data_IF_125490284063
#
_entry.id   IF_125490284063
#
_cell.length_a   1.000
_cell.length_b   1.000
_cell.length_c   1.000
_cell.angle_alpha   90.00
_cell.angle_beta   90.00
_cell.angle_gamma   90.00
#
_symmetry.space_group_name_H-M   'P 1'
#
loop_
_entity.id
_entity.type
_entity.pdbx_description
1 polymer ?
#
# COMPACT_ATOMS: atom_id res chain seq x y z
N UNK A 1 -18.01 -8.94 -5.45
CA UNK A 1 -17.06 -8.44 -5.44
C UNK A 1 -15.96 -9.13 -6.83
N UNK A 2 -15.72 -9.08 -7.72
CA UNK A 2 -14.70 -10.56 -8.37
C UNK A 2 -13.58 -9.71 -8.76
N UNK A 3 -12.63 -9.62 -9.02
CA UNK A 3 -11.20 -8.94 -10.02
C UNK A 3 -10.44 -9.92 -10.76
N UNK A 4 -9.85 -10.05 -11.15
CA UNK A 4 -8.60 -10.84 -11.83
C UNK A 4 -7.22 -10.40 -11.13
N UNK A 5 -6.19 -11.12 -10.41
CA UNK A 5 -4.42 -10.81 -10.55
C UNK A 5 -4.28 -11.92 -11.46
N UNK A 6 -3.21 -10.82 -11.99
CA UNK A 6 -1.90 -11.45 -13.71
C UNK A 6 -0.68 -11.25 -12.42
N UNK A 7 -0.19 -12.87 -13.22
CA UNK A 7 1.13 -13.04 -12.80
C UNK A 7 2.26 -13.09 -13.97
N UNK A 8 3.37 -12.23 -14.07
CA UNK A 8 3.89 -12.10 -14.72
C UNK A 8 5.37 -12.25 -14.92
N UNK A 9 6.41 -11.82 -15.58
CA UNK A 9 8.00 -12.04 -15.33
C UNK A 9 7.89 -10.56 -14.82
N UNK A 10 9.05 -10.33 -14.35
CA UNK A 10 9.53 -9.11 -13.76
C UNK A 10 10.13 -7.88 -15.13
N UNK A 11 10.33 -8.74 -16.20
CA UNK A 11 10.48 -7.74 -17.63
C UNK A 11 9.16 -7.06 -17.73
N UNK A 12 8.08 -8.53 -17.96
CA UNK A 12 6.91 -7.57 -18.67
C UNK A 12 6.11 -7.06 -17.37
N UNK A 13 6.39 -6.95 -16.39
CA UNK A 13 5.68 -6.21 -15.34
C UNK A 13 6.40 -4.41 -15.37
N UNK A 14 7.33 -4.83 -15.24
CA UNK A 14 8.38 -3.30 -15.71
C UNK A 14 7.88 -2.54 -16.79
N UNK A 15 7.75 -3.38 -17.78
CA UNK A 15 6.91 -2.91 -19.16
C UNK A 15 5.63 -2.36 -18.81
N UNK A 16 4.93 -2.50 -18.30
CA UNK A 16 3.53 -2.63 -17.89
C UNK A 16 3.62 -1.43 -17.00
N UNK A 17 4.26 -1.55 -16.27
CA UNK A 17 4.36 0.08 -15.01
C UNK A 17 4.71 1.29 -15.79
N UNK A 18 5.88 1.08 -16.50
CA UNK A 18 6.10 2.11 -17.74
C UNK A 18 4.82 2.06 -18.38
N UNK A 19 4.17 1.91 -19.14
CA UNK A 19 3.25 2.17 -19.99
C UNK A 19 2.15 2.53 -19.17
N UNK A 20 2.05 2.29 -17.65
CA UNK A 20 0.92 2.94 -17.28
C UNK A 20 1.12 4.29 -16.79
N UNK A 21 2.31 4.41 -16.25
CA UNK A 21 2.97 5.92 -15.70
C UNK A 21 3.33 6.69 -17.30
N UNK A 22 2.99 6.77 -18.74
CA UNK A 22 3.18 7.39 -19.64
C UNK A 22 1.86 7.66 -20.57
N UNK A 23 1.58 6.34 -20.49
CA UNK A 23 -0.29 6.96 -21.08
C UNK A 23 -1.20 6.83 -20.34
N UNK A 24 -1.39 6.26 -19.13
CA UNK A 24 -2.73 6.69 -18.23
C UNK A 24 -2.73 8.39 -17.72
N UNK A 25 -3.90 8.39 -17.63
CA UNK A 25 -4.59 9.97 -17.25
C UNK A 25 -4.53 10.10 -15.27
N UNK A 26 -3.57 10.92 -14.96
CA UNK A 26 -3.92 10.85 -13.20
C UNK A 26 -5.01 10.81 -12.68
N UNK A 27 -5.28 10.58 -11.60
CA UNK A 27 -6.57 10.62 -10.44
C UNK A 27 -7.07 11.71 -10.35
N UNK A 28 -8.15 12.55 -10.57
CA UNK A 28 -8.40 13.57 -9.72
C UNK A 28 -9.13 13.03 -8.60
N UNK A 29 -9.61 14.31 -7.89
CA UNK A 29 -10.27 14.21 -6.40
C UNK A 29 -11.93 13.77 -7.34
N UNK A 30 -11.93 14.49 -8.16
CA UNK A 30 -13.68 14.35 -8.54
C UNK A 30 -13.74 13.29 -9.11
N UNK A 31 -13.07 12.18 -9.70
CA UNK A 31 -12.91 11.25 -10.75
C UNK A 31 -12.95 10.07 -9.15
N UNK A 32 -11.97 10.03 -8.67
CA UNK A 32 -11.91 9.31 -7.67
C UNK A 32 -13.63 9.15 -6.34
N UNK A 33 -14.08 10.53 -6.35
CA UNK A 33 -15.30 10.35 -5.50
C UNK A 33 -16.44 9.89 -6.62
N UNK A 34 -16.25 9.96 -7.61
CA UNK A 34 -17.72 9.61 -8.54
C UNK A 34 -17.44 7.83 -8.28
N UNK A 35 -15.87 7.67 -8.72
CA UNK A 35 -15.92 5.63 -8.06
C UNK A 35 -16.46 5.51 -6.75
N UNK A 36 -16.30 6.36 -6.07
CA UNK A 36 -16.82 5.50 -5.00
C UNK A 36 -17.79 5.27 -5.07
N UNK A 37 -18.49 6.34 -5.61
CA UNK A 37 -20.26 6.33 -5.59
C UNK A 37 -20.53 5.18 -6.59
N UNK A 38 -19.88 4.55 -7.49
CA UNK A 38 -19.96 3.65 -8.59
C UNK A 38 -19.94 2.22 -8.27
N UNK A 39 -21.83 1.65 -8.11
CA UNK A 39 -21.72 0.25 -8.25
C UNK A 39 -20.41 -0.69 -8.89
N UNK A 40 -20.42 -0.68 -9.90
CA UNK A 40 -19.96 -1.33 -10.72
C UNK A 40 -18.59 -1.09 -11.92
N UNK A 41 -17.76 -1.01 -11.93
CA UNK A 41 -16.63 -0.11 -12.54
C UNK A 41 -15.89 -1.07 -13.31
N UNK A 42 -15.20 -0.63 -14.48
CA UNK A 42 -14.31 -2.12 -15.28
C UNK A 42 -13.07 -1.86 -14.95
N UNK A 43 -11.61 -2.30 -15.91
CA UNK A 43 -10.48 -1.80 -15.42
C UNK A 43 -10.16 -0.98 -15.69
N UNK A 44 -9.40 -0.06 -14.66
CA UNK A 44 -9.26 1.45 -15.56
C UNK A 44 -7.65 1.14 -14.73
N UNK A 45 -7.11 2.48 -15.08
CA UNK A 45 -5.50 2.46 -15.45
C UNK A 45 -5.17 4.00 -15.03
N UNK A 46 -4.47 4.59 -14.08
CA UNK A 46 -4.08 5.55 -13.12
C UNK A 46 -2.70 5.94 -12.81
N UNK A 47 -2.26 6.90 -13.63
CA UNK A 47 -0.70 7.11 -13.21
C UNK A 47 -0.46 7.89 -12.04
N UNK A 48 -1.51 8.37 -11.34
CA UNK A 48 -1.02 8.74 -10.10
C UNK A 48 -2.04 8.00 -8.88
N UNK A 49 -1.66 8.45 -7.78
CA UNK A 49 -2.34 8.23 -6.72
C UNK A 49 -2.75 8.97 -6.05
N UNK A 50 -4.18 8.87 -5.32
CA UNK A 50 -5.18 9.39 -4.58
C UNK A 50 -4.72 9.96 -3.10
N UNK A 51 -3.28 9.38 -2.64
CA UNK A 51 -2.75 10.18 -1.37
C UNK A 51 -2.31 11.22 -1.06
N UNK A 52 -2.68 12.11 -2.40
CA UNK A 52 -2.23 14.00 -2.25
C UNK A 52 -3.88 14.51 -1.55
N UNK A 53 -5.23 14.23 -2.02
CA UNK A 53 -6.51 14.46 -1.42
C UNK A 53 -7.16 13.90 -0.67
N UNK A 54 -6.86 12.40 -0.66
CA UNK A 54 -7.18 11.44 0.30
C UNK A 54 -6.22 10.70 1.05
N UNK A 55 -5.24 11.29 1.82
CA UNK A 55 -4.37 10.86 2.45
C UNK A 55 -4.59 9.48 3.57
N UNK A 56 -4.07 8.24 3.77
CA UNK A 56 -4.01 7.37 4.28
C UNK A 56 -4.89 7.66 5.62
N UNK A 57 -5.58 7.26 6.34
CA UNK A 57 -5.97 7.40 7.91
C UNK A 57 -5.07 7.36 9.14
N UNK A 58 -4.64 8.00 9.68
CA UNK A 58 -3.77 8.22 11.06
C UNK A 58 -4.33 7.05 11.52
N UNK A 59 -3.70 6.15 12.12
CA UNK A 59 -4.84 5.13 12.99
C UNK A 59 -3.69 5.01 14.42
N UNK A 60 -4.23 5.11 15.75
CA UNK A 60 -3.58 5.14 17.12
C UNK A 60 -2.36 3.64 16.98
N UNK A 61 -2.65 2.65 15.79
CA UNK A 61 -2.08 1.22 15.92
C UNK A 61 -0.91 1.55 14.65
N UNK A 62 -1.14 2.46 13.89
CA UNK A 62 0.15 2.43 12.92
C UNK A 62 1.76 2.89 13.70
N UNK A 63 1.89 2.49 14.60
CA UNK A 63 3.83 1.94 14.64
C UNK A 63 4.56 3.73 14.91
N UNK A 64 3.86 4.91 15.51
CA UNK A 64 3.98 5.95 15.71
C UNK A 64 4.31 5.66 16.96
N UNK A 65 5.55 6.15 17.94
CA UNK A 65 5.54 6.20 19.28
C UNK A 65 4.56 7.49 19.90
N UNK A 66 3.18 7.27 20.29
CA UNK A 66 2.70 8.32 21.13
C UNK A 66 3.84 9.51 21.81
N UNK A 67 3.62 10.65 21.51
CA UNK A 67 4.33 11.63 21.76
C UNK A 67 3.39 12.01 22.90
N UNK A 68 3.45 11.49 23.94
CA UNK A 68 2.36 11.86 25.13
C UNK A 68 3.13 11.32 26.66
N UNK A 69 4.16 12.81 27.00
CA UNK A 69 4.74 12.55 27.68
C UNK A 69 4.07 12.38 29.14
N UNK A 70 3.71 11.15 29.62
CA UNK A 70 2.89 10.62 30.72
C UNK A 70 3.50 9.26 31.33
N UNK A 71 4.46 9.44 31.55
CA UNK A 71 4.86 8.56 32.61
C UNK A 71 4.89 6.94 32.65
N UNK A 72 5.30 5.90 31.74
CA UNK A 72 4.88 4.52 31.32
C UNK A 72 6.30 3.91 31.80
N UNK A 73 6.38 3.55 33.47
CA UNK A 73 7.42 2.22 34.17
C UNK A 73 7.41 1.17 33.13
N UNK A 74 9.09 1.05 32.74
CA UNK A 74 9.57 0.23 31.99
C UNK A 74 9.19 -1.87 32.75
N UNK A 75 8.22 -2.08 31.72
CA UNK A 75 7.97 -3.35 32.02
C UNK A 75 9.31 -4.22 31.27
N UNK A 76 9.65 -5.39 31.79
CA UNK A 76 10.98 -5.91 31.36
C UNK A 76 10.78 -6.99 29.45
N UNK A 77 11.50 -6.33 28.75
CA UNK A 77 11.38 -6.78 27.56
C UNK A 77 11.30 -8.82 27.77
N UNK A 78 10.13 -9.61 27.33
CA UNK A 78 9.98 -10.80 26.73
C UNK A 78 10.82 -10.51 25.34
N UNK A 79 11.95 -11.61 25.74
CA UNK A 79 13.00 -12.15 24.55
C UNK A 79 11.63 -13.38 23.94
N UNK A 80 11.75 -13.28 22.40
CA UNK A 80 11.27 -13.76 21.61
C UNK A 80 11.73 -13.93 20.40
N UNK A 81 13.32 -14.75 20.44
CA UNK A 81 14.17 -14.67 19.42
C UNK A 81 13.03 -15.13 18.22
N UNK A 82 13.79 -14.64 17.27
CA UNK A 82 13.73 -13.94 15.76
C UNK A 82 14.44 -15.19 15.09
N UNK A 83 14.44 -16.24 14.52
CA UNK A 83 14.54 -17.37 13.95
C UNK A 83 15.86 -16.86 12.58
N UNK A 84 17.08 -16.90 12.58
CA UNK A 84 17.52 -17.08 11.57
C UNK A 84 17.27 -17.89 10.69
N UNK A 85 17.32 -17.11 9.59
CA UNK A 85 17.15 -17.77 7.96
C UNK A 85 18.75 -18.36 8.04
N UNK A 86 18.82 -19.94 7.58
CA UNK A 86 19.94 -20.72 7.54
C UNK A 86 19.70 -21.09 6.17
N UNK A 87 20.93 -20.13 5.52
CA UNK A 87 21.68 -20.48 4.17
C UNK A 87 22.21 -21.67 3.99
N UNK A 88 21.93 -22.58 3.04
CA UNK A 88 22.79 -23.66 2.95
C UNK A 88 22.86 -23.82 1.34
N UNK A 89 24.13 -23.41 1.07
CA UNK A 89 24.30 -23.95 -0.31
C UNK A 89 25.37 -25.24 -0.59
N UNK A 90 24.83 -26.15 -1.38
CA UNK A 90 25.38 -27.21 -1.72
C UNK A 90 26.42 -27.56 -3.25
#
# INVERSE_FOLDING_TARGET
MEFEAQAMTAADFDEWVNDVKTTAPELTEAEFDELLETDFVGRESFSSTHLEFSPAPEGEHHGAPASDEEDMETAPSSDTDHFHHQEAEE
#
